data_IF_357401808369
#
_entry.id   IF_357401808369
#
_cell.length_a   1.000
_cell.length_b   1.000
_cell.length_c   1.000
_cell.angle_alpha   90.00
_cell.angle_beta   90.00
_cell.angle_gamma   90.00
#
_symmetry.space_group_name_H-M   'P 1'
#
loop_
_entity.id
_entity.type
_entity.pdbx_description
1 polymer ?
#
# COMPACT_ATOMS: atom_id res chain seq x y z
N UNK A 1 -16.13 -22.07 21.95
CA UNK A 1 -15.92 -23.05 21.11
C UNK A 1 -14.48 -22.64 20.66
N UNK A 2 -13.14 -23.74 21.23
CA UNK A 2 -11.66 -22.58 21.01
C UNK A 2 -11.07 -23.57 19.80
N UNK A 3 -11.84 -24.48 19.04
CA UNK A 3 -10.84 -24.96 17.97
C UNK A 3 -11.31 -23.91 16.35
N UNK A 4 -12.65 -23.17 16.29
CA UNK A 4 -12.79 -22.13 15.39
C UNK A 4 -11.83 -20.99 15.19
N UNK A 5 -11.65 -20.43 16.88
CA UNK A 5 -10.99 -19.26 16.88
C UNK A 5 -9.80 -19.60 16.59
N UNK A 6 -8.99 -21.00 16.96
CA UNK A 6 -7.20 -20.98 16.23
C UNK A 6 -7.43 -21.88 15.14
N UNK A 7 -8.49 -21.57 14.57
CA UNK A 7 -8.14 -22.18 13.17
C UNK A 7 -8.12 -20.45 12.03
N UNK A 8 -9.44 -19.67 12.05
CA UNK A 8 -9.51 -18.43 12.04
C UNK A 8 -7.83 -18.00 12.07
N UNK A 9 -7.37 -17.96 13.53
CA UNK A 9 -5.91 -16.95 14.48
C UNK A 9 -4.71 -17.43 13.07
N UNK A 10 -5.12 -18.90 12.60
CA UNK A 10 -3.75 -19.84 12.00
C UNK A 10 -3.70 -19.14 10.13
N UNK A 11 -5.33 -18.92 9.92
CA UNK A 11 -5.23 -18.83 8.32
C UNK A 11 -4.68 -17.18 8.14
N UNK A 12 -5.25 -16.46 9.17
CA UNK A 12 -5.17 -15.05 9.41
C UNK A 12 -3.63 -14.97 9.67
N UNK A 13 -2.62 -15.49 10.28
CA UNK A 13 -1.00 -15.58 10.43
C UNK A 13 -0.45 -16.10 9.08
N UNK A 14 -1.43 -17.32 8.34
CA UNK A 14 -0.53 -17.48 6.90
C UNK A 14 -0.39 -16.52 5.93
N UNK A 15 -2.14 -15.89 5.83
CA UNK A 15 -1.98 -14.93 5.39
C UNK A 15 -1.41 -13.76 4.88
N UNK A 16 -1.02 -13.53 6.51
CA UNK A 16 -0.26 -12.21 6.97
C UNK A 16 1.19 -12.43 6.55
N UNK A 17 1.59 -13.69 6.63
CA UNK A 17 2.64 -14.15 6.09
C UNK A 17 3.13 -14.03 4.70
N UNK A 18 2.14 -14.75 3.85
CA UNK A 18 2.39 -14.50 2.73
C UNK A 18 2.34 -13.34 2.06
N UNK A 19 1.45 -12.58 2.52
CA UNK A 19 0.88 -10.78 2.25
C UNK A 19 2.52 -10.10 2.62
N UNK A 20 3.63 -10.67 3.42
CA UNK A 20 4.96 -9.81 4.05
C UNK A 20 5.68 -10.42 2.92
N UNK A 21 5.43 -11.64 2.68
CA UNK A 21 6.89 -12.15 1.62
C UNK A 21 6.42 -11.51 1.01
N UNK A 22 5.30 -11.66 -0.18
CA UNK A 22 5.42 -11.02 -1.81
C UNK A 22 5.52 -9.75 -1.34
N UNK A 23 5.37 -8.69 -0.45
CA UNK A 23 5.68 -7.49 -0.37
C UNK A 23 7.02 -7.46 -0.45
N UNK A 24 8.00 -8.34 0.22
CA UNK A 24 9.29 -8.17 0.81
C UNK A 24 9.87 -8.96 -0.58
N UNK A 25 9.21 -9.52 -1.28
CA UNK A 25 9.37 -10.34 -2.44
C UNK A 25 9.73 -8.89 -3.53
N UNK A 26 8.54 -8.31 -3.55
CA UNK A 26 8.79 -7.49 -4.35
C UNK A 26 9.60 -6.22 -4.20
N UNK A 27 9.74 -5.41 -2.86
CA UNK A 27 10.80 -4.81 -2.64
C UNK A 27 12.36 -5.23 -3.17
N UNK A 28 12.77 -6.52 -2.92
CA UNK A 28 14.18 -7.21 -2.85
C UNK A 28 14.50 -7.54 -4.46
N UNK A 29 13.77 -7.66 -5.05
CA UNK A 29 13.28 -8.10 -6.95
C UNK A 29 13.42 -6.75 -8.02
N UNK A 30 12.67 -5.53 -7.06
CA UNK A 30 12.27 -4.49 -7.91
C UNK A 30 13.82 -3.39 -6.92
N UNK A 31 14.21 -3.45 -6.30
CA UNK A 31 15.21 -2.45 -5.73
C UNK A 31 14.43 -1.15 -5.51
N UNK A 32 13.72 -1.12 -4.39
CA UNK A 32 12.63 -0.32 -4.32
C UNK A 32 10.92 0.09 -3.94
N UNK A 33 10.39 1.13 -3.90
CA UNK A 33 8.45 0.89 -3.38
C UNK A 33 8.32 1.12 -5.10
N UNK A 34 7.54 0.18 -5.21
CA UNK A 34 6.93 0.15 -6.62
C UNK A 34 5.51 1.18 -6.61
N UNK A 35 5.31 2.00 -7.49
CA UNK A 35 4.32 2.87 -7.83
C UNK A 35 2.92 2.76 -8.21
N UNK A 36 2.12 2.97 -6.62
CA UNK A 36 0.68 2.61 -6.85
C UNK A 36 -0.31 2.68 -8.15
N UNK A 37 0.25 3.97 -8.77
CA UNK A 37 -0.44 4.71 -10.38
C UNK A 37 -0.78 3.57 -11.01
N UNK A 38 1.47 3.09 -11.02
CA UNK A 38 1.28 2.88 -12.82
C UNK A 38 1.68 1.17 -12.65
N UNK A 39 2.28 0.61 -11.47
CA UNK A 39 2.49 -0.73 -10.98
C UNK A 39 3.99 -0.59 -12.16
N UNK A 40 4.56 0.29 -12.43
CA UNK A 40 5.58 0.21 -13.54
C UNK A 40 7.24 0.57 -13.09
N UNK A 41 6.80 2.17 -12.38
CA UNK A 41 8.02 2.75 -11.88
C UNK A 41 8.13 2.24 -10.75
N UNK A 42 9.26 2.93 -9.71
CA UNK A 42 9.45 3.17 -8.19
C UNK A 42 9.33 4.49 -7.82
N UNK A 43 8.55 4.40 -6.64
CA UNK A 43 8.43 5.78 -5.53
C UNK A 43 10.21 5.96 -5.59
N UNK A 44 10.20 7.38 -5.39
CA UNK A 44 11.25 8.21 -4.95
C UNK A 44 10.32 9.28 -3.71
N UNK A 45 11.36 9.41 -3.08
CA UNK A 45 10.89 10.02 -1.67
C UNK A 45 12.28 11.46 -1.45
N UNK A 46 11.67 12.58 -1.45
CA UNK A 46 12.59 13.78 -0.84
C UNK A 46 12.52 14.20 0.46
N UNK A 47 13.49 13.59 1.46
CA UNK A 47 13.19 13.93 2.70
C UNK A 47 13.21 15.35 3.29
N UNK A 48 13.72 16.31 2.32
CA UNK A 48 14.02 17.61 2.80
C UNK A 48 12.66 18.42 2.55
N UNK A 49 11.50 18.37 1.91
CA UNK A 49 10.33 18.77 1.14
C UNK A 49 9.26 17.79 1.22
N UNK A 50 9.57 16.36 1.85
CA UNK A 50 8.48 16.01 1.56
C UNK A 50 7.81 15.49 0.19
N UNK A 51 8.42 15.84 -1.14
CA UNK A 51 7.72 15.16 -2.32
C UNK A 51 7.69 13.31 -1.98
N UNK A 52 6.83 12.87 -2.80
CA UNK A 52 6.63 11.80 -2.86
C UNK A 52 6.43 11.36 -4.73
N UNK A 53 7.43 11.20 -5.70
CA UNK A 53 7.17 10.55 -6.89
C UNK A 53 7.43 9.80 -7.47
N UNK A 54 6.82 9.28 -8.64
CA UNK A 54 6.96 8.33 -9.41
C UNK A 54 8.59 8.17 -10.54
N UNK A 55 9.32 7.45 -10.76
CA UNK A 55 10.57 7.42 -11.74
C UNK A 55 10.11 7.49 -13.34
N UNK A 56 8.67 6.59 -13.32
CA UNK A 56 8.21 6.38 -14.57
C UNK A 56 6.97 7.06 -15.35
N UNK A 57 6.00 7.28 -14.16
CA UNK A 57 5.03 8.06 -14.31
C UNK A 57 4.69 9.98 -13.53
N UNK A 58 4.45 10.47 -14.90
CA UNK A 58 4.08 12.53 -14.07
C UNK A 58 2.58 11.99 -12.68
N UNK A 59 2.04 11.29 -13.10
CA UNK A 59 0.74 11.61 -12.44
C UNK A 59 1.35 11.35 -10.74
N UNK A 60 2.10 10.75 -10.49
CA UNK A 60 2.80 10.89 -9.31
C UNK A 60 3.30 11.66 -8.52
N UNK A 61 2.90 12.60 -8.13
CA UNK A 61 3.71 13.75 -7.61
C UNK A 61 2.85 14.13 -6.09
N UNK A 62 2.95 14.19 -5.03
CA UNK A 62 2.56 14.09 -3.80
C UNK A 62 3.40 14.54 -3.04
N UNK A 63 2.78 16.04 -2.31
CA UNK A 63 3.60 15.98 -0.94
C UNK A 63 2.74 16.05 0.57
N UNK A 64 3.76 14.75 0.78
CA UNK A 64 3.30 14.87 2.15
C UNK A 64 3.98 15.41 3.32
N UNK A 65 3.01 16.15 4.02
CA UNK A 65 3.41 17.47 4.63
C UNK A 65 4.19 16.82 6.47
N UNK A 66 5.17 16.22 6.27
CA UNK A 66 5.99 15.83 6.80
C UNK A 66 7.44 15.53 6.77
N UNK A 67 8.19 16.18 6.81
CA UNK A 67 9.61 16.13 6.24
C UNK A 67 10.10 14.68 7.19
N UNK A 68 11.47 14.17 6.53
CA UNK A 68 11.84 13.25 7.55
C UNK A 68 11.57 11.70 7.22
N UNK A 69 10.22 11.39 6.27
CA UNK A 69 9.65 10.17 6.25
C UNK A 69 10.56 9.53 5.13
N UNK A 70 10.79 7.78 5.41
CA UNK A 70 11.17 7.09 4.38
C UNK A 70 10.39 6.37 3.87
N UNK A 71 11.08 5.87 2.47
CA UNK A 71 10.16 5.19 1.09
C UNK A 71 10.07 3.74 2.42
N UNK A 72 10.69 3.24 2.77
CA UNK A 72 10.74 1.43 3.35
C UNK A 72 9.99 1.41 4.55
N UNK A 73 10.45 2.26 5.64
CA UNK A 73 9.64 2.86 7.21
C UNK A 73 8.71 2.95 7.07
N UNK A 74 7.72 4.12 6.40
CA UNK A 74 6.74 5.01 6.47
C UNK A 74 5.86 4.74 5.60
N UNK A 75 6.42 4.91 3.89
CA UNK A 75 5.40 5.26 2.72
C UNK A 75 4.66 3.70 2.53
N UNK A 76 6.00 2.47 2.16
CA UNK A 76 5.37 1.18 1.87
C UNK A 76 4.68 0.27 3.02
N UNK A 77 4.61 0.19 4.42
CA UNK A 77 4.40 0.28 5.33
C UNK A 77 2.79 0.93 5.31
N UNK A 78 2.49 1.96 4.97
CA UNK A 78 1.16 2.58 5.29
C UNK A 78 0.23 2.58 3.61
N UNK A 79 0.79 2.01 2.77
CA UNK A 79 0.50 1.52 1.43
C UNK A 79 -0.21 0.21 1.79
N UNK A 80 1.20 -0.51 2.11
CA UNK A 80 0.35 -1.88 2.45
C UNK A 80 -0.80 -1.94 3.14
N UNK A 81 -0.61 -1.47 4.37
CA UNK A 81 -2.04 -1.26 5.41
C UNK A 81 -2.99 -0.78 4.68
N UNK A 82 -3.44 0.47 4.00
CA UNK A 82 -4.29 0.85 2.69
C UNK A 82 -5.05 -0.59 2.50
N UNK A 83 -3.85 -1.18 1.27
CA UNK A 83 -4.54 -2.70 0.84
C UNK A 83 -5.31 -3.41 1.67
N UNK A 84 -4.82 -3.57 2.57
CA UNK A 84 -4.68 -5.11 3.47
C UNK A 84 -5.98 -4.49 4.74
N UNK A 85 -6.43 -3.28 5.11
CA UNK A 85 -7.88 -2.78 5.36
C UNK A 85 -8.56 -2.94 3.80
N UNK A 86 -8.54 -3.18 2.95
CA UNK A 86 -9.38 -2.99 1.52
C UNK A 86 -9.76 -4.51 1.37
N UNK A 87 -8.48 -5.73 1.93
CA UNK A 87 -9.14 -7.21 1.35
C UNK A 87 -9.87 -7.60 3.22
N UNK A 88 -9.59 -7.29 3.92
CA UNK A 88 -10.23 -7.50 5.54
C UNK A 88 -11.32 -7.03 5.42
N UNK A 89 -11.70 -5.82 5.46
CA UNK A 89 -13.28 -4.78 5.87
C UNK A 89 -13.68 -5.05 4.61
N UNK A 90 -13.41 -5.11 3.69
CA UNK A 90 -14.30 -4.75 1.99
C UNK A 90 -14.67 -6.16 2.11
N UNK A 91 -13.98 -7.11 2.71
CA UNK A 91 -13.84 -8.64 2.24
C UNK A 91 -13.97 -9.34 0.80
N UNK A 92 -12.73 -8.46 -0.22
CA UNK A 92 -13.19 -8.17 -1.30
C UNK A 92 -11.60 -8.91 -2.26
N UNK A 93 -11.37 -9.47 -2.42
CA UNK A 93 -9.88 -10.64 -3.19
C UNK A 93 -9.25 -9.11 -4.25
N UNK A 94 -10.48 -8.11 -5.05
CA UNK A 94 -9.54 -7.75 -6.02
C UNK A 94 -8.77 -6.79 -5.51
N UNK A 95 -7.47 -6.32 -6.48
CA UNK A 95 -6.79 -5.08 -6.23
C UNK A 95 -7.18 -4.78 -6.12
N UNK A 96 -6.95 -3.28 -5.28
CA UNK A 96 -7.44 -1.92 -5.15
C UNK A 96 -6.85 -1.11 -6.41
N UNK A 97 -7.27 0.38 -6.36
CA UNK A 97 -6.47 1.10 -7.42
C UNK A 97 -6.56 1.88 -6.86
N UNK A 98 -5.23 2.77 -7.21
CA UNK A 98 -4.94 3.88 -5.89
C UNK A 98 -4.85 5.56 -6.88
N UNK A 99 -5.67 6.43 -6.57
CA UNK A 99 -5.24 7.37 -7.14
C UNK A 99 -5.36 8.87 -6.65
N UNK A 100 -4.62 9.92 -6.85
CA UNK A 100 -4.41 11.23 -6.36
C UNK A 100 -5.73 11.95 -5.93
N UNK A 101 -6.66 12.38 -4.96
CA UNK A 101 -7.57 13.11 -5.03
C UNK A 101 -7.56 14.46 -3.75
N UNK A 102 -7.37 15.77 -4.16
CA UNK A 102 -7.27 16.89 -3.46
C UNK A 102 -6.45 16.74 -2.80
N UNK A 103 -4.86 16.55 -3.24
CA UNK A 103 -3.24 16.16 -2.77
C UNK A 103 -3.72 15.38 -1.80
N UNK A 104 -4.31 14.24 -1.96
CA UNK A 104 -4.38 12.81 -0.98
C UNK A 104 -3.75 11.72 -2.07
N UNK A 105 -3.23 10.52 -1.80
CA UNK A 105 -3.23 9.08 -1.72
C UNK A 105 -4.97 8.67 -1.64
N UNK A 106 -5.23 8.20 -2.61
CA UNK A 106 -6.44 7.36 -2.03
C UNK A 106 -6.52 6.14 -2.75
N UNK A 107 -7.17 4.86 -1.83
CA UNK A 107 -7.27 3.80 -2.34
C UNK A 107 -8.80 3.40 -2.57
N UNK A 108 -9.07 2.84 -4.01
CA UNK A 108 -10.45 2.43 -4.36
C UNK A 108 -10.97 1.10 -4.40
N UNK A 109 -11.99 0.67 -4.48
CA UNK A 109 -12.35 -0.82 -5.46
C UNK A 109 -13.94 0.04 -6.43
N UNK A 110 -13.90 -0.47 -7.24
CA UNK A 110 -15.14 -0.43 -7.99
C UNK A 110 -15.85 -1.43 -8.12
N UNK A 111 -15.48 -2.60 -7.84
CA UNK A 111 -16.21 -3.94 -7.57
C UNK A 111 -16.82 -3.55 -6.38
N UNK A 112 -16.10 -3.54 -5.01
CA UNK A 112 -16.59 -3.40 -3.93
C UNK A 112 -17.49 -2.02 -2.80
N UNK A 113 -16.67 -1.09 -3.86
CA UNK A 113 -17.26 0.48 -3.69
C UNK A 113 -16.44 1.15 -2.52
N UNK A 114 -15.41 -0.04 -1.92
CA UNK A 114 -14.43 0.34 -0.94
C UNK A 114 -13.60 1.66 -0.96
N UNK A 115 -13.31 2.57 -0.17
CA UNK A 115 -12.28 3.31 -0.43
C UNK A 115 -12.04 3.77 0.93
N UNK A 116 -10.60 4.31 1.22
CA UNK A 116 -9.88 4.94 2.35
C UNK A 116 -8.80 5.74 1.71
N UNK A 117 -8.18 6.69 2.43
CA UNK A 117 -7.05 7.25 2.49
C UNK A 117 -6.03 6.54 2.72
N UNK A 118 -4.35 6.96 1.88
CA UNK A 118 -3.41 6.44 2.55
C UNK A 118 -2.65 7.25 3.04
N UNK A 119 -2.49 8.79 2.17
CA UNK A 119 -1.67 9.93 2.75
C UNK A 119 -2.89 11.18 2.77
#
# INVERSE_FOLDING_TARGET
DFAACRLHEIEEMELQAAVEELYLSHMATQGGVPCPLCSRGKLGLSRSDGLLWCENCLDMRLRLGRPGLSLEDDIAPSLHAAVRRHLEDGRCEQTPVFTIRDGRLVVTCELCRWKDEAF
#
